data_IF_021292117093
#
_entry.id   IF_021292117093
#
_cell.length_a   1.000
_cell.length_b   1.000
_cell.length_c   1.000
_cell.angle_alpha   90.00
_cell.angle_beta   90.00
_cell.angle_gamma   90.00
#
_symmetry.space_group_name_H-M   'P 1'
#
loop_
_entity.id
_entity.type
_entity.pdbx_description
1 polymer ?
#
# COMPACT_ATOMS: atom_id res chain seq x y z
N UNK A 1 -1.73 28.32 -22.05
CA UNK A 1 -0.97 27.14 -21.61
C UNK A 1 -1.55 26.75 -20.51
N UNK A 2 -1.91 25.52 -20.10
CA UNK A 2 -2.15 24.74 -19.04
C UNK A 2 -1.37 24.55 -18.49
N UNK A 3 -1.19 23.83 -16.67
CA UNK A 3 -0.14 23.34 -16.33
C UNK A 3 -0.97 22.63 -15.44
N UNK A 4 -0.66 21.36 -15.78
CA UNK A 4 -1.04 20.28 -15.25
C UNK A 4 -0.12 19.67 -14.24
N UNK A 5 -0.16 19.75 -13.00
CA UNK A 5 0.85 19.24 -11.72
C UNK A 5 0.22 17.76 -11.34
N UNK A 6 1.04 16.68 -11.18
CA UNK A 6 0.98 15.74 -10.18
C UNK A 6 1.80 15.22 -9.29
N UNK A 7 0.53 14.78 -8.47
CA UNK A 7 1.11 14.84 -6.83
C UNK A 7 1.22 13.41 -6.82
N UNK A 8 2.39 12.85 -6.99
CA UNK A 8 2.92 11.32 -6.59
C UNK A 8 3.73 10.98 -7.62
N UNK A 9 4.80 10.01 -7.71
CA UNK A 9 5.81 9.77 -8.62
C UNK A 9 5.83 7.68 -8.82
N UNK A 10 4.47 7.28 -7.72
CA UNK A 10 4.16 5.89 -8.01
C UNK A 10 3.57 5.49 -9.32
N UNK A 11 2.88 4.31 -8.83
CA UNK A 11 2.47 3.22 -9.93
C UNK A 11 1.29 4.15 -10.20
N UNK A 12 0.17 5.22 -10.15
CA UNK A 12 -0.26 6.15 -10.53
C UNK A 12 0.18 7.25 -11.56
N UNK A 13 0.97 7.52 -10.93
CA UNK A 13 1.73 9.64 -10.92
C UNK A 13 2.88 9.17 -12.44
N UNK A 14 3.59 7.83 -12.56
CA UNK A 14 4.44 7.92 -13.37
C UNK A 14 3.58 7.60 -14.78
N UNK A 15 3.07 6.93 -14.64
CA UNK A 15 1.86 6.36 -16.12
C UNK A 15 1.06 7.71 -16.39
N UNK A 16 0.47 8.89 -15.39
CA UNK A 16 -0.47 9.83 -15.81
C UNK A 16 0.48 11.18 -16.33
N UNK A 17 1.86 10.72 -16.11
CA UNK A 17 2.78 11.55 -16.56
C UNK A 17 2.96 11.83 -17.81
N UNK A 18 3.46 9.90 -18.12
CA UNK A 18 3.65 9.94 -19.23
C UNK A 18 2.55 10.24 -20.45
N UNK A 19 1.71 9.42 -20.21
CA UNK A 19 0.13 9.52 -20.94
C UNK A 19 -0.06 11.28 -21.12
N UNK A 20 -0.09 11.61 -19.97
CA UNK A 20 -0.61 13.35 -20.12
C UNK A 20 0.08 14.07 -21.23
N UNK A 21 1.76 13.46 -20.83
CA UNK A 21 2.47 14.09 -21.93
C UNK A 21 2.89 13.83 -22.97
N UNK A 22 1.64 13.05 -23.92
CA UNK A 22 1.59 12.28 -24.89
C UNK A 22 0.49 12.92 -25.66
N UNK A 23 -0.68 13.13 -24.69
CA UNK A 23 -1.56 13.55 -25.13
C UNK A 23 -2.01 14.90 -25.25
N UNK A 24 -1.09 15.87 -24.19
CA UNK A 24 -1.45 17.18 -24.52
C UNK A 24 -0.53 18.06 -25.31
N UNK A 25 1.03 16.88 -25.70
CA UNK A 25 1.78 17.31 -26.46
C UNK A 25 3.04 18.32 -25.77
N UNK A 26 3.72 18.86 -26.77
CA UNK A 26 4.20 20.32 -26.02
C UNK A 26 3.68 21.86 -25.85
N UNK A 27 2.10 21.74 -26.14
CA UNK A 27 1.55 23.07 -26.09
C UNK A 27 1.21 23.33 -24.17
N UNK A 28 1.52 22.38 -23.42
CA UNK A 28 1.02 22.62 -22.36
C UNK A 28 1.90 22.65 -21.55
N UNK A 29 2.24 22.65 -19.58
CA UNK A 29 3.34 22.31 -18.60
C UNK A 29 2.69 21.01 -18.17
N UNK A 30 4.08 19.70 -17.96
CA UNK A 30 3.13 18.54 -16.91
C UNK A 30 4.18 18.86 -16.57
N UNK A 31 3.85 18.85 -14.48
CA UNK A 31 4.99 18.76 -13.84
C UNK A 31 4.73 17.75 -12.84
N UNK A 32 5.92 16.60 -12.38
CA UNK A 32 5.39 15.84 -11.63
C UNK A 32 6.41 16.18 -10.01
N UNK A 33 5.73 16.11 -8.70
CA UNK A 33 6.10 16.60 -7.44
C UNK A 33 6.05 15.31 -6.58
N UNK A 34 7.07 15.30 -6.16
CA UNK A 34 7.13 13.83 -5.11
C UNK A 34 8.30 14.12 -4.21
N UNK A 35 7.71 13.41 -2.64
CA UNK A 35 8.95 13.86 -1.41
C UNK A 35 9.75 13.21 -1.07
N UNK A 36 9.89 12.09 -2.52
CA UNK A 36 11.25 11.78 -2.90
C UNK A 36 11.68 11.58 -4.32
N UNK A 37 13.32 11.34 -4.38
CA UNK A 37 13.69 11.70 -5.84
C UNK A 37 13.27 9.77 -6.85
N UNK A 38 13.13 9.17 -6.18
CA UNK A 38 13.24 7.98 -6.83
C UNK A 38 11.97 7.25 -6.92
N UNK A 39 11.79 6.66 -7.78
CA UNK A 39 10.38 5.43 -8.34
C UNK A 39 10.93 3.91 -7.53
N UNK A 40 9.94 3.58 -6.99
CA UNK A 40 9.69 1.97 -6.52
C UNK A 40 8.96 1.05 -6.93
N UNK A 41 9.12 -0.44 -7.25
CA UNK A 41 8.60 -1.30 -7.65
C UNK A 41 8.19 -1.76 -6.50
N UNK A 42 7.27 -0.75 -6.07
CA UNK A 42 6.43 -1.64 -4.45
C UNK A 42 5.93 -3.40 -4.95
N UNK A 43 5.85 -3.76 -6.00
CA UNK A 43 5.94 -5.03 -6.03
C UNK A 43 6.95 -6.55 -6.27
N UNK A 44 8.32 -5.83 -6.00
CA UNK A 44 9.06 -6.59 -6.08
C UNK A 44 10.01 -6.20 -4.06
N UNK A 45 9.00 -5.43 -3.60
CA UNK A 45 9.27 -5.45 -1.89
C UNK A 45 10.08 -6.34 -0.84
N UNK A 46 9.01 -7.84 -1.60
CA UNK A 46 8.78 -8.65 -0.92
C UNK A 46 10.09 -9.46 -0.92
N UNK A 47 10.83 -9.43 -2.27
CA UNK A 47 12.32 -10.16 -2.81
C UNK A 47 13.12 -9.57 -1.97
N UNK A 48 13.25 -7.85 -1.83
CA UNK A 48 14.36 -7.12 -1.14
C UNK A 48 14.47 -7.51 0.53
N UNK A 49 12.86 -8.14 0.89
CA UNK A 49 13.06 -8.29 2.63
C UNK A 49 13.68 -9.54 2.52
N UNK A 50 13.67 -10.64 1.45
CA UNK A 50 14.65 -11.87 1.94
C UNK A 50 16.12 -11.88 1.46
N UNK A 51 16.06 -10.33 0.52
CA UNK A 51 17.79 -10.60 0.27
C UNK A 51 17.61 -11.32 -1.65
N UNK A 52 16.42 -11.33 -2.06
CA UNK A 52 16.66 -11.92 -3.08
C UNK A 52 16.85 -10.67 -4.28
N UNK A 53 16.58 -9.10 -3.37
CA UNK A 53 16.45 -8.55 -4.90
C UNK A 53 17.79 -7.13 -3.41
N UNK A 54 18.23 -6.33 -4.70
CA UNK A 54 19.03 -5.29 -3.68
C UNK A 54 17.76 -3.80 -3.59
N UNK A 55 17.88 -3.15 -2.91
CA UNK A 55 17.31 -1.57 -2.59
C UNK A 55 17.48 -1.19 -4.47
N UNK A 56 18.30 -1.18 -4.85
CA UNK A 56 19.12 -0.52 -6.60
C UNK A 56 18.40 -1.28 -7.21
N UNK A 57 17.99 -2.46 -7.30
CA UNK A 57 17.31 -3.46 -8.63
C UNK A 57 15.61 -2.79 -8.47
N UNK A 58 15.25 -2.47 -7.55
CA UNK A 58 13.62 -1.75 -7.60
C UNK A 58 13.42 -0.59 -7.55
N UNK A 59 14.55 0.51 -7.48
CA UNK A 59 14.22 1.57 -7.64
C UNK A 59 14.56 2.36 -8.59
N UNK A 60 14.28 3.72 -9.19
CA UNK A 60 14.50 4.28 -10.49
C UNK A 60 14.62 5.79 -9.89
N UNK A 61 15.77 6.50 -10.69
CA UNK A 61 15.59 7.69 -10.57
C UNK A 61 14.67 8.63 -11.65
N UNK A 62 13.72 9.14 -10.68
CA UNK A 62 12.61 9.74 -11.45
C UNK A 62 13.34 11.06 -12.00
N UNK A 63 13.75 11.79 -12.27
CA UNK A 63 14.58 12.90 -12.68
C UNK A 63 14.70 12.34 -14.01
N UNK A 64 15.80 12.21 -14.55
CA UNK A 64 16.48 11.74 -16.07
C UNK A 64 15.09 11.44 -17.19
N UNK A 65 14.33 10.16 -15.86
CA UNK A 65 13.19 9.66 -16.79
C UNK A 65 12.22 10.91 -17.42
N UNK A 66 11.55 11.55 -16.28
CA UNK A 66 10.62 12.75 -16.63
C UNK A 66 11.43 13.64 -17.72
N UNK A 67 12.79 13.87 -17.71
CA UNK A 67 13.34 15.01 -18.72
C UNK A 67 13.30 14.32 -19.85
N UNK A 68 13.80 13.28 -20.33
CA UNK A 68 14.05 12.48 -21.64
C UNK A 68 12.06 13.35 -22.12
N UNK A 69 11.14 13.14 -21.81
CA UNK A 69 9.66 13.32 -22.44
C UNK A 69 9.68 15.09 -22.05
N UNK A 70 10.50 15.92 -21.49
CA UNK A 70 10.19 17.14 -21.56
C UNK A 70 9.05 17.37 -20.24
N UNK A 71 9.06 16.37 -19.19
CA UNK A 71 7.93 16.82 -18.15
C UNK A 71 8.83 17.53 -17.07
N UNK A 72 8.41 18.36 -15.87
CA UNK A 72 9.17 18.68 -15.20
C UNK A 72 9.15 18.35 -14.00
N UNK A 73 9.91 17.92 -13.15
CA UNK A 73 10.32 16.95 -11.85
C UNK A 73 10.38 17.73 -10.68
N UNK A 74 9.97 17.89 -9.47
CA UNK A 74 10.28 18.34 -8.16
C UNK A 74 10.66 17.45 -7.00
N UNK A 75 11.42 17.43 -6.17
CA UNK A 75 11.77 16.49 -5.87
C UNK A 75 11.58 16.90 -4.07
N UNK A 76 10.54 17.46 -3.73
CA UNK A 76 9.89 18.08 -2.43
C UNK A 76 8.51 16.90 -2.25
N UNK A 77 8.63 17.60 -0.63
CA UNK A 77 6.54 16.76 -0.11
C UNK A 77 6.32 18.00 -0.43
N UNK A 78 4.77 17.80 -0.75
CA UNK A 78 3.68 18.77 -0.29
C UNK A 78 3.12 18.97 0.66
N UNK A 79 3.41 20.08 1.65
CA UNK A 79 2.51 19.91 2.48
C UNK A 79 1.27 20.49 2.91
N UNK A 80 0.47 21.30 1.56
CA UNK A 80 -0.69 21.74 1.84
C UNK A 80 -1.17 21.68 0.32
N UNK A 81 -2.55 21.71 0.34
CA UNK A 81 -3.18 22.07 -0.84
C UNK A 81 -4.11 23.08 -0.83
N UNK A 82 -3.44 23.83 -1.49
CA UNK A 82 -5.05 25.27 -1.68
C UNK A 82 -6.17 24.80 -2.60
N UNK A 83 -6.67 24.10 -2.77
CA UNK A 83 -7.90 23.55 -3.66
C UNK A 83 -8.43 24.61 -4.02
N UNK A 84 -8.58 26.11 -3.33
CA UNK A 84 -9.72 27.25 -4.08
C UNK A 84 -8.42 28.00 -4.43
N UNK A 85 -7.50 28.36 -4.06
CA UNK A 85 -6.67 28.62 -5.29
C UNK A 85 -5.42 28.22 -6.38
N UNK A 86 -6.14 27.01 -6.34
CA UNK A 86 -5.44 26.35 -7.22
C UNK A 86 -3.62 26.27 -7.26
N UNK A 87 -3.21 26.16 -5.75
CA UNK A 87 -1.39 25.94 -5.58
C UNK A 87 -1.43 25.12 -4.77
N UNK A 88 -0.03 24.21 -4.75
CA UNK A 88 0.37 23.30 -4.03
C UNK A 88 1.32 24.31 -2.83
N UNK A 89 1.58 23.86 -1.80
CA UNK A 89 2.52 24.68 -0.59
C UNK A 89 4.06 23.42 -0.42
N UNK A 90 4.80 23.74 -0.96
CA UNK A 90 6.00 22.45 -0.75
C UNK A 90 6.60 22.52 0.70
N UNK A 91 7.40 21.59 0.78
CA UNK A 91 8.17 21.62 1.98
C UNK A 91 8.82 22.77 2.39
N UNK A 92 9.46 23.26 1.69
CA UNK A 92 10.55 24.85 1.75
C UNK A 92 9.72 25.88 1.53
N UNK A 93 8.30 26.14 1.37
CA UNK A 93 7.60 26.76 1.41
C UNK A 93 7.01 27.63 0.35
N UNK A 94 7.90 27.39 -1.11
CA UNK A 94 7.33 27.51 -2.25
C UNK A 94 6.07 26.83 -2.97
N UNK A 95 5.14 27.83 -3.24
CA UNK A 95 3.70 27.44 -4.04
C UNK A 95 4.16 27.13 -5.59
N UNK A 96 3.42 26.17 -5.63
CA UNK A 96 3.19 25.91 -7.24
C UNK A 96 1.96 25.86 -7.50
N UNK A 97 1.41 26.94 -8.50
CA UNK A 97 0.38 26.68 -9.29
C UNK A 97 0.27 25.66 -10.03
N UNK A 98 -1.03 25.45 -10.12
CA UNK A 98 -1.80 24.70 -11.50
C UNK A 98 -3.05 25.23 -11.94
N UNK A 99 -3.41 24.44 -13.31
CA UNK A 99 -4.26 24.83 -14.10
C UNK A 99 -5.15 23.22 -13.52
N UNK A 100 -4.69 22.50 -13.38
CA UNK A 100 -5.35 21.06 -12.95
C UNK A 100 -4.06 20.32 -12.26
N UNK A 101 -4.54 20.07 -10.89
CA UNK A 101 -4.22 18.12 -10.49
C UNK A 101 -4.52 17.21 -10.39
N UNK A 102 -3.69 16.27 -10.67
CA UNK A 102 -3.65 14.77 -10.37
C UNK A 102 -3.05 14.20 -9.05
N UNK A 103 -3.62 13.73 -8.47
CA UNK A 103 -3.45 13.13 -6.75
C UNK A 103 -3.28 11.95 -6.95
N UNK A 104 -2.33 11.38 -7.42
CA UNK A 104 -1.73 10.13 -7.00
C UNK A 104 -0.51 9.58 -5.82
N UNK A 105 -0.71 10.38 -4.95
CA UNK A 105 0.30 9.96 -3.99
C UNK A 105 0.28 8.79 -3.24
N UNK A 106 -0.63 7.71 -3.73
CA UNK A 106 -0.99 6.40 -2.75
C UNK A 106 -1.25 6.57 -1.48
N UNK A 107 -1.49 5.75 -0.47
CA UNK A 107 -1.77 5.83 0.98
C UNK A 107 -0.68 6.10 2.05
N UNK A 108 -1.12 6.50 3.02
CA UNK A 108 -0.48 6.51 4.38
C UNK A 108 -0.44 5.88 4.93
N UNK A 109 0.23 4.90 5.74
CA UNK A 109 0.04 3.67 6.19
C UNK A 109 -0.42 3.77 7.92
N UNK A 110 -1.42 3.04 8.14
CA UNK A 110 -1.95 3.65 9.96
C UNK A 110 -1.47 2.44 10.99
N UNK A 111 -0.36 2.54 10.77
CA UNK A 111 0.07 1.61 11.93
C UNK A 111 -0.50 2.03 13.39
N UNK A 112 -0.14 3.24 13.69
CA UNK A 112 -0.65 3.41 14.98
C UNK A 112 -2.45 3.36 14.96
N UNK A 113 -3.50 2.78 14.40
CA UNK A 113 -4.10 1.76 15.27
C UNK A 113 -4.41 0.96 15.66
N UNK A 114 -3.26 0.31 15.50
CA UNK A 114 -2.84 -0.92 16.46
C UNK A 114 -1.62 -1.02 17.61
N UNK A 115 -1.52 -0.88 18.53
CA UNK A 115 -0.59 -0.58 19.13
C UNK A 115 0.28 -1.26 19.80
N UNK A 116 1.67 -1.02 19.24
CA UNK A 116 2.87 -2.10 19.27
C UNK A 116 3.29 -2.18 17.80
N UNK A 117 2.45 -2.06 16.78
CA UNK A 117 2.24 -2.28 15.58
C UNK A 117 2.92 -1.75 14.12
N UNK A 118 3.75 -1.81 13.34
CA UNK A 118 4.85 -0.91 12.85
C UNK A 118 6.67 -1.27 12.96
N UNK A 119 7.28 -1.04 11.97
CA UNK A 119 8.33 -1.30 11.77
C UNK A 119 9.37 0.16 12.61
N UNK A 120 8.49 0.96 12.92
CA UNK A 120 9.31 2.11 13.78
C UNK A 120 8.90 2.27 15.01
N UNK A 121 9.45 1.68 15.92
CA UNK A 121 9.47 1.54 17.28
C UNK A 121 7.72 0.48 17.61
N UNK A 122 7.55 -0.45 16.73
CA UNK A 122 6.81 -1.18 16.85
C UNK A 122 7.41 -2.87 16.98
N UNK A 123 6.84 -3.85 17.05
CA UNK A 123 7.30 -5.30 16.80
C UNK A 123 6.50 -5.89 15.70
N UNK A 124 6.42 -5.45 14.40
CA UNK A 124 6.28 -5.66 13.57
C UNK A 124 6.80 -5.00 12.27
N UNK A 125 7.22 -5.77 11.09
CA UNK A 125 7.91 -5.38 10.11
C UNK A 125 6.18 -4.97 8.91
N UNK A 126 7.23 -4.59 7.38
CA UNK A 126 5.90 -4.35 6.40
C UNK A 126 7.05 -4.55 5.55
N UNK A 127 6.35 -4.78 3.88
CA UNK A 127 6.70 -4.16 3.02
C UNK A 127 6.40 -3.54 1.75
N UNK A 128 5.12 -2.61 2.44
CA UNK A 128 4.80 -1.60 1.89
C UNK A 128 5.98 -0.74 1.23
N UNK A 129 6.95 -0.75 1.38
CA UNK A 129 7.81 0.56 0.90
C UNK A 129 9.36 -0.56 0.84
N UNK A 130 9.99 -0.02 0.13
CA UNK A 130 11.85 -0.44 0.05
C UNK A 130 12.49 -0.16 1.18
N UNK A 131 12.27 0.60 2.32
CA UNK A 131 12.86 1.25 3.38
C UNK A 131 12.36 0.12 4.77
N UNK A 132 11.12 -0.44 4.25
CA UNK A 132 11.03 -1.19 5.20
C UNK A 132 11.01 -2.44 5.35
N UNK A 133 11.11 -3.23 3.81
CA UNK A 133 11.67 -4.17 3.31
C UNK A 133 13.37 -4.42 3.51
N UNK A 134 13.99 -3.03 3.18
CA UNK A 134 15.63 -3.36 3.52
C UNK A 134 15.50 -3.66 5.29
N UNK A 135 14.79 -2.77 6.26
CA UNK A 135 14.76 -3.18 7.31
C UNK A 135 14.66 -4.49 7.77
N UNK A 136 13.61 -5.20 6.84
CA UNK A 136 12.77 -6.41 7.56
C UNK A 136 14.19 -7.43 6.90
N UNK A 137 15.01 -7.23 5.82
CA UNK A 137 16.20 -7.67 5.50
C UNK A 137 17.14 -7.83 6.68
N UNK A 138 17.03 -6.44 7.33
CA UNK A 138 18.33 -7.22 8.38
C UNK A 138 18.36 -7.33 9.55
N UNK A 139 16.97 -7.51 9.84
CA UNK A 139 16.25 -8.60 11.03
C UNK A 139 16.27 -9.72 10.76
N UNK A 140 16.03 -9.83 9.22
CA UNK A 140 15.77 -11.42 9.11
C UNK A 140 17.18 -12.24 8.98
N UNK A 141 18.79 -11.39 9.08
CA UNK A 141 19.54 -11.70 8.47
C UNK A 141 19.55 -12.50 10.38
N UNK A 142 19.52 -11.76 11.48
CA UNK A 142 19.69 -11.79 12.42
C UNK A 142 18.80 -13.01 13.10
N UNK A 143 17.72 -13.42 12.48
CA UNK A 143 16.54 -13.93 13.05
C UNK A 143 17.11 -15.38 12.43
N UNK A 144 17.51 -15.62 11.28
CA UNK A 144 18.01 -16.94 10.71
C UNK A 144 18.99 -17.47 11.49
N UNK A 145 20.15 -16.26 13.11
CA UNK A 145 20.88 -17.08 13.51
C UNK A 145 20.18 -18.09 14.58
N UNK A 146 18.85 -17.77 14.93
CA UNK A 146 17.97 -18.04 16.23
C UNK A 146 16.87 -18.40 15.61
N UNK A 147 16.69 -19.12 14.62
CA UNK A 147 15.07 -18.65 14.32
C UNK A 147 13.87 -19.48 15.31
N UNK A 148 12.54 -18.64 14.71
CA UNK A 148 11.35 -19.34 16.02
C UNK A 148 9.77 -18.79 14.98
N UNK A 149 8.73 -19.19 15.84
CA UNK A 149 7.55 -18.63 15.14
C UNK A 149 7.85 -17.36 14.08
N UNK A 150 7.06 -16.96 13.12
CA UNK A 150 6.90 -15.97 12.20
C UNK A 150 5.41 -15.95 12.04
N UNK A 151 5.15 -14.93 12.42
CA UNK A 151 3.46 -14.48 11.89
C UNK A 151 3.81 -13.37 10.58
N UNK A 152 2.43 -13.75 9.38
CA UNK A 152 2.50 -13.09 8.59
C UNK A 152 0.85 -12.59 8.58
N UNK A 153 0.58 -11.89 8.03
CA UNK A 153 -0.72 -11.08 7.38
C UNK A 153 -1.46 -9.91 7.29
N UNK A 154 -2.83 -9.55 7.29
CA UNK A 154 -3.32 -8.19 7.03
C UNK A 154 -3.98 -7.60 8.46
N UNK A 155 -4.12 -6.43 9.28
CA UNK A 155 -4.46 -6.03 9.90
C UNK A 155 -5.83 -5.37 9.65
N UNK A 156 -6.32 -5.61 10.43
CA UNK A 156 -8.68 -4.92 10.03
C UNK A 156 -8.17 -3.50 9.35
N UNK A 157 -9.57 -2.84 8.48
CA UNK A 157 -8.59 -2.23 7.14
C UNK A 157 -7.66 -2.27 6.48
N UNK A 158 -7.14 -3.19 6.29
CA UNK A 158 -5.90 -3.43 5.28
C UNK A 158 -6.64 -3.32 4.11
N UNK A 159 -6.38 -2.68 2.55
CA UNK A 159 -6.62 -3.30 1.25
C UNK A 159 -5.63 -3.82 0.42
N UNK A 160 -4.78 -4.63 1.11
CA UNK A 160 -4.21 -5.20 0.06
C UNK A 160 -3.58 -6.12 0.26
N UNK A 161 -4.39 -7.53 0.13
CA UNK A 161 -3.97 -8.98 0.51
C UNK A 161 -3.49 -9.80 0.07
N UNK A 162 -3.21 -9.21 -1.18
CA UNK A 162 -2.06 -10.49 -1.92
C UNK A 162 -0.58 -10.43 -1.73
N UNK A 163 -0.16 -9.23 -1.35
CA UNK A 163 1.13 -8.80 -1.41
C UNK A 163 1.59 -9.74 0.34
N UNK A 164 0.79 -9.90 0.84
CA UNK A 164 0.81 -10.82 2.77
C UNK A 164 0.71 -12.15 2.19
N UNK A 165 0.17 -12.87 1.11
CA UNK A 165 0.65 -14.05 0.35
C UNK A 165 1.44 -14.25 0.39
N UNK A 166 1.80 -13.15 -1.26
CA UNK A 166 3.00 -13.47 -1.60
C UNK A 166 4.08 -13.19 -1.03
N UNK A 167 4.35 -12.55 0.12
CA UNK A 167 5.63 -12.45 1.20
C UNK A 167 5.37 -14.20 1.87
N UNK A 168 4.35 -14.92 2.26
CA UNK A 168 4.04 -15.90 2.92
C UNK A 168 5.01 -16.78 2.23
N UNK A 169 4.95 -16.97 1.51
CA UNK A 169 5.35 -17.81 -0.31
C UNK A 169 6.98 -17.72 -0.56
N UNK A 170 7.08 -16.35 -0.48
CA UNK A 170 8.30 -15.93 -0.81
C UNK A 170 9.23 -16.32 0.64
N UNK A 171 8.60 -16.04 1.58
CA UNK A 171 9.44 -16.54 2.79
C UNK A 171 9.36 -18.07 3.09
N UNK A 172 8.25 -18.55 3.21
CA UNK A 172 8.72 -20.05 3.15
C UNK A 172 9.96 -21.06 2.34
N UNK A 173 9.70 -20.59 0.40
CA UNK A 173 10.39 -21.06 -0.14
C UNK A 173 12.23 -20.40 0.14
N UNK A 174 12.52 -19.09 0.63
CA UNK A 174 13.19 -18.75 0.90
C UNK A 174 13.89 -19.61 2.05
N UNK A 175 13.27 -19.80 3.30
CA UNK A 175 13.10 -20.90 4.54
C UNK A 175 13.91 -22.70 3.85
N UNK A 176 12.60 -23.12 2.62
CA UNK A 176 13.26 -23.93 2.43
C UNK A 176 14.89 -23.79 1.37
N UNK A 177 14.71 -23.06 0.91
CA UNK A 177 16.34 -22.88 0.14
C UNK A 177 17.40 -23.39 1.26
N UNK A 178 17.67 -22.76 2.50
CA UNK A 178 18.12 -22.38 3.55
C UNK A 178 18.17 -23.78 4.04
N UNK A 179 17.37 -24.76 4.37
CA UNK A 179 17.22 -26.19 4.78
C UNK A 179 16.50 -25.39 6.13
N UNK A 180 15.80 -24.10 6.48
CA UNK A 180 15.08 -24.01 7.81
C UNK A 180 13.95 -23.81 8.16
N UNK A 181 12.87 -24.33 7.23
CA UNK A 181 11.53 -24.26 7.56
C UNK A 181 10.66 -24.77 8.41
N UNK A 182 11.81 -26.36 8.60
CA UNK A 182 10.90 -26.87 9.71
C UNK A 182 11.09 -26.37 11.29
N UNK A 183 12.47 -25.15 10.80
CA UNK A 183 12.61 -24.46 12.87
C UNK A 183 11.60 -23.23 12.77
N UNK A 184 10.58 -22.95 11.13
CA UNK A 184 9.98 -21.56 11.50
C UNK A 184 8.76 -22.24 11.41
N UNK A 185 7.82 -22.46 12.23
CA UNK A 185 6.42 -22.49 12.32
C UNK A 185 5.77 -21.09 11.41
N UNK A 186 4.64 -21.03 10.79
CA UNK A 186 4.35 -19.83 10.28
C UNK A 186 2.85 -20.18 10.61
N UNK A 187 2.17 -18.55 10.43
CA UNK A 187 1.00 -18.51 10.99
C UNK A 187 0.67 -17.34 10.16
N UNK A 188 -0.73 -17.26 9.22
CA UNK A 188 -0.80 -16.50 8.51
C UNK A 188 -2.35 -15.76 9.55
N UNK A 189 -2.15 -14.40 9.77
CA UNK A 189 -3.62 -13.62 10.62
C UNK A 189 -3.98 -12.82 9.24
N UNK A 190 -5.46 -12.87 9.17
CA UNK A 190 -5.93 -11.88 8.21
C UNK A 190 -7.50 -11.34 8.42
N UNK A 191 -7.56 -10.04 8.51
CA UNK A 191 -8.70 -9.56 8.75
C UNK A 191 -10.31 -10.52 7.90
N UNK A 192 -9.62 -10.67 6.86
CA UNK A 192 -10.36 -11.56 5.61
C UNK A 192 -11.52 -12.67 6.35
N UNK A 193 -12.47 -12.53 6.13
CA UNK A 193 -13.57 -13.84 6.63
C UNK A 193 -13.51 -14.99 6.12
N UNK A 194 -12.46 -15.34 5.27
CA UNK A 194 -11.55 -16.73 4.64
C UNK A 194 -10.37 -16.53 3.63
N UNK A 195 -10.03 -17.29 3.27
CA UNK A 195 -8.02 -17.42 2.86
C UNK A 195 -8.87 -16.51 1.34
N UNK A 196 -8.05 -16.11 0.87
CA UNK A 196 -8.43 -15.75 -0.91
C UNK A 196 -9.57 -14.90 -0.89
N UNK A 197 -10.50 -14.30 -0.06
CA UNK A 197 -11.24 -13.31 0.10
C UNK A 197 -10.61 -11.87 -0.59
N UNK A 198 -9.32 -11.42 -0.58
CA UNK A 198 -8.74 -10.35 -0.98
C UNK A 198 -9.13 -9.29 -0.99
N UNK A 199 -10.44 -8.91 -0.35
CA UNK A 199 -10.88 -7.75 -0.22
C UNK A 199 -11.78 -7.50 -1.41
N UNK A 200 -12.24 -8.31 -2.35
CA UNK A 200 -13.00 -8.80 -3.54
C UNK A 200 -13.98 -10.04 -3.49
N UNK A 201 -14.28 -10.53 -2.27
CA UNK A 201 -15.53 -11.65 -2.19
C UNK A 201 -14.74 -12.79 -2.66
N UNK A 202 -13.65 -13.13 -3.35
CA UNK A 202 -12.78 -13.96 -3.69
C UNK A 202 -12.48 -13.62 -5.39
N UNK A 203 -11.65 -14.25 -5.70
CA UNK A 203 -11.33 -14.55 -7.20
C UNK A 203 -11.44 -15.52 -7.92
N UNK A 204 -12.92 -16.19 -9.01
CA UNK A 204 -12.74 -17.48 -9.19
C UNK A 204 -12.15 -18.30 -7.89
N UNK A 205 -11.54 -19.33 -8.05
CA UNK A 205 -11.19 -19.80 -6.89
C UNK A 205 -10.28 -20.15 -6.09
N UNK A 206 -9.53 -18.70 -5.93
CA UNK A 206 -8.92 -18.24 -5.11
C UNK A 206 -8.96 -18.78 -3.51
N UNK A 207 -9.93 -19.19 -3.07
CA UNK A 207 -10.38 -19.89 -1.58
C UNK A 207 -9.66 -21.24 -1.38
N UNK A 208 -9.81 -21.93 -2.91
CA UNK A 208 -9.72 -23.61 -2.49
C UNK A 208 -8.01 -23.82 -2.64
N UNK A 209 -7.52 -22.77 -3.75
CA UNK A 209 -6.00 -22.56 -4.10
C UNK A 209 -5.40 -22.45 -3.49
N UNK A 210 -5.40 -20.81 -2.78
CA UNK A 210 -4.80 -20.84 -1.50
C UNK A 210 -4.83 -21.44 -0.40
N UNK A 211 -6.02 -22.02 0.23
CA UNK A 211 -6.04 -22.69 1.33
C UNK A 211 -5.41 -24.20 1.55
N UNK A 212 -5.35 -24.69 -0.31
CA UNK A 212 -4.78 -25.83 -0.57
C UNK A 212 -2.70 -25.80 -0.31
N UNK A 213 -2.71 -24.25 -1.07
CA UNK A 213 -1.12 -24.19 -1.51
C UNK A 213 -1.11 -23.76 0.47
N UNK A 214 -1.58 -23.47 0.92
CA UNK A 214 -1.36 -23.07 2.14
C UNK A 214 -0.98 -24.32 3.42
N UNK A 215 -2.02 -25.50 3.25
CA UNK A 215 -1.97 -26.35 3.72
C UNK A 215 -0.58 -27.35 3.30
N UNK A 216 -0.47 -27.07 2.18
CA UNK A 216 0.83 -27.91 1.48
C UNK A 216 2.04 -27.13 1.94
N UNK A 217 2.10 -25.84 2.31
CA UNK A 217 3.55 -25.46 2.77
C UNK A 217 3.11 -25.64 4.51
N UNK A 218 2.49 -25.89 5.32
CA UNK A 218 2.21 -25.96 6.90
C UNK A 218 2.05 -24.76 7.18
N UNK A 219 1.70 -24.30 6.78
CA UNK A 219 1.14 -22.23 7.16
C UNK A 219 -0.64 -23.09 7.66
N UNK A 220 -0.48 -22.32 8.91
CA UNK A 220 -1.89 -21.97 10.10
C UNK A 220 -2.51 -20.76 9.52
N UNK A 221 -3.33 -20.73 9.52
CA UNK A 221 -3.69 -19.26 9.33
C UNK A 221 -5.59 -19.11 10.59
N UNK A 222 -5.39 -18.18 10.83
CA UNK A 222 -6.53 -17.53 11.31
C UNK A 222 -7.02 -16.43 10.80
N UNK A 223 -8.48 -16.43 10.10
CA UNK A 223 -9.11 -15.28 9.84
C UNK A 223 -10.32 -14.75 10.58
N UNK A 224 -11.09 -13.73 10.24
CA UNK A 224 -11.96 -13.01 10.81
C UNK A 224 -11.03 -12.50 11.92
N UNK A 225 -9.91 -12.20 11.95
CA UNK A 225 -8.91 -11.69 12.96
C UNK A 225 -8.93 -10.19 13.01
N UNK A 226 -9.18 -10.22 13.95
CA UNK A 226 -8.99 -8.34 14.28
C UNK A 226 -7.88 -8.76 15.67
N UNK A 227 -6.78 -7.99 14.72
CA UNK A 227 -5.79 -7.48 15.85
C UNK A 227 -5.98 -6.82 16.43
N UNK A 228 -5.50 -6.86 17.64
CA UNK A 228 -6.04 -6.03 19.01
C UNK A 228 -4.62 -4.88 19.55
N UNK A 229 -3.77 -6.00 19.50
CA UNK A 229 -2.90 -5.15 20.30
C UNK A 229 -0.96 -6.22 19.67
N UNK A 230 -0.28 -5.93 19.45
CA UNK A 230 1.36 -6.65 19.74
C UNK A 230 2.47 -5.88 20.41
N UNK A 231 2.66 -6.94 21.12
CA UNK A 231 4.01 -6.94 22.22
C UNK A 231 5.23 -7.50 21.61
N UNK A 232 6.18 -7.20 22.40
CA UNK A 232 7.48 -8.24 22.02
C UNK A 232 7.03 -9.46 21.94
N UNK A 233 7.28 -9.97 21.31
CA UNK A 233 7.21 -11.81 20.33
C UNK A 233 5.78 -12.71 20.76
N UNK A 234 4.87 -11.08 21.06
CA UNK A 234 2.90 -11.87 20.94
C UNK A 234 2.23 -10.83 20.58
N UNK A 235 1.47 -11.63 19.53
CA UNK A 235 0.30 -11.06 18.51
C UNK A 235 -0.80 -11.08 19.54
N UNK A 236 -1.93 -10.28 20.23
CA UNK A 236 -3.49 -10.27 20.37
C UNK A 236 -4.28 -10.16 19.55
N UNK A 237 -5.22 -11.40 19.15
CA UNK A 237 -6.05 -11.31 18.26
C UNK A 237 -7.38 -11.96 18.66
N UNK A 238 -8.51 -11.33 18.26
CA UNK A 238 -9.56 -11.68 18.66
C UNK A 238 -10.44 -12.10 17.34
N UNK A 239 -10.77 -13.32 17.17
CA UNK A 239 -10.91 -14.02 15.92
C UNK A 239 -12.47 -13.88 16.48
N UNK A 240 -13.47 -13.35 15.25
CA UNK A 240 -14.56 -13.30 14.94
C UNK A 240 -15.99 -14.49 14.05
N UNK A 241 -16.62 -14.55 14.57
CA UNK A 241 -17.27 -15.63 13.54
C UNK A 241 -18.27 -14.61 12.86
N UNK A 242 -19.08 -15.44 11.89
CA UNK A 242 -19.45 -14.83 10.20
C UNK A 242 -20.48 -13.62 10.84
N UNK A 243 -20.83 -13.53 11.85
CA UNK A 243 -22.12 -12.83 12.48
C UNK A 243 -21.43 -11.72 13.28
N UNK A 244 -19.93 -11.99 13.30
CA UNK A 244 -19.29 -11.04 14.25
C UNK A 244 -19.18 -11.31 15.86
N UNK A 245 -19.31 -12.23 16.26
CA UNK A 245 -19.68 -12.38 17.29
C UNK A 245 -18.15 -12.56 17.63
N UNK A 246 -17.34 -12.74 19.24
CA UNK A 246 -16.58 -13.54 19.50
C UNK A 246 -16.13 -14.78 19.76
N UNK A 247 -15.22 -15.33 19.05
CA UNK A 247 -16.05 -16.88 18.81
C UNK A 247 -14.50 -17.46 19.99
N UNK A 248 -13.42 -16.33 19.32
CA UNK A 248 -11.73 -17.34 20.51
C UNK A 248 -11.32 -15.34 20.21
N UNK A 249 -10.14 -15.80 21.71
CA UNK A 249 -9.06 -14.53 22.13
C UNK A 249 -7.81 -15.56 21.38
N UNK A 250 -6.97 -14.96 21.17
CA UNK A 250 -5.82 -15.79 20.34
C UNK A 250 -4.66 -15.17 21.16
N UNK A 251 -3.46 -15.59 21.71
CA UNK A 251 -2.27 -14.82 22.24
C UNK A 251 -1.61 -15.77 20.97
N UNK A 252 -0.55 -15.04 20.14
CA UNK A 252 0.05 -15.70 18.78
C UNK A 252 1.24 -15.48 18.97
N UNK A 253 2.62 -16.20 19.51
CA UNK A 253 3.48 -16.08 19.67
C UNK A 253 4.45 -16.41 18.42
N UNK A 254 5.15 -15.06 18.29
CA UNK A 254 6.02 -14.75 17.26
C UNK A 254 7.77 -14.25 17.48
N UNK A 255 8.60 -14.93 16.95
CA UNK A 255 9.94 -14.32 16.48
C UNK A 255 10.07 -12.89 15.98
N UNK A 256 9.60 -12.91 14.74
CA UNK A 256 9.51 -11.55 13.59
C UNK A 256 7.86 -12.01 13.20
N UNK A 257 7.68 -10.92 12.61
CA UNK A 257 6.34 -10.89 12.17
C UNK A 257 6.24 -9.59 10.97
N UNK A 258 5.56 -9.91 9.88
CA UNK A 258 5.50 -8.78 9.17
C UNK A 258 3.46 -8.55 8.80
N UNK A 259 3.17 -7.79 8.81
CA UNK A 259 1.73 -7.33 8.67
C UNK A 259 1.56 -5.73 7.65
N UNK A 260 0.62 -6.28 6.94
CA UNK A 260 0.17 -5.14 6.32
C UNK A 260 -0.46 -4.20 7.25
N UNK A 261 -0.49 -2.89 7.54
CA UNK A 261 -1.23 -1.81 7.92
C UNK A 261 -2.56 -1.71 7.09
N UNK A 262 -3.46 -1.25 8.03
CA UNK A 262 -4.73 -0.37 7.52
C UNK A 262 -3.99 1.22 6.38
N UNK A 263 -4.61 1.49 5.75
CA UNK A 263 -4.44 2.92 4.76
C UNK A 263 -5.03 3.84 5.08
N UNK A 264 -4.71 4.92 4.77
CA UNK A 264 -5.75 6.02 5.06
C UNK A 264 -4.83 7.20 3.73
N UNK A 265 -5.99 8.37 3.77
CA UNK A 265 -5.15 9.34 2.70
C UNK A 265 -3.91 10.42 3.38
N UNK A 266 -2.92 10.93 2.92
CA UNK A 266 -1.92 11.76 3.12
C UNK A 266 -2.44 12.93 3.53
N UNK A 267 -1.47 13.66 4.66
CA UNK A 267 -2.38 14.57 5.39
C UNK A 267 -2.46 15.73 4.71
N UNK A 268 -1.80 16.18 3.76
CA UNK A 268 -1.82 17.33 2.93
C UNK A 268 -3.26 17.05 1.67
N UNK A 269 -3.50 15.69 1.58
CA UNK A 269 -4.71 15.32 0.61
C UNK A 269 -5.91 15.46 2.16
N UNK A 270 -6.06 14.69 2.85
CA UNK A 270 -6.75 14.69 4.06
C UNK A 270 -7.93 15.79 4.47
N UNK A 271 -6.76 16.95 4.44
CA UNK A 271 -6.52 18.41 5.64
C UNK A 271 -7.60 19.23 3.89
N UNK A 272 -7.77 18.55 2.70
CA UNK A 272 -8.77 19.74 2.19
C UNK A 272 -9.73 19.17 2.23
N UNK A 273 -10.92 20.37 2.54
CA UNK A 273 -12.22 20.57 3.18
C UNK A 273 -13.27 19.93 1.75
N UNK A 274 -14.42 18.97 2.03
CA UNK A 274 -14.93 18.07 0.78
C UNK A 274 -14.11 17.34 -0.33
N UNK A 275 -12.90 17.53 -0.12
CA UNK A 275 -12.51 16.52 -0.86
C UNK A 275 -11.87 14.81 -0.58
N UNK A 276 -12.40 14.61 0.49
CA UNK A 276 -12.28 13.60 0.86
C UNK A 276 -13.21 12.63 2.04
N UNK A 277 -12.92 11.41 1.65
CA UNK A 277 -13.96 11.03 3.27
C UNK A 277 -13.51 10.84 4.47
N UNK A 278 -13.68 10.34 5.57
CA UNK A 278 -13.23 10.84 6.82
C UNK A 278 -11.37 9.82 7.03
N UNK A 279 -11.77 8.55 6.17
CA UNK A 279 -10.33 8.25 5.81
C UNK A 279 -9.34 9.04 5.20
N UNK A 280 -9.23 10.40 4.45
CA UNK A 280 -8.31 10.59 3.91
C UNK A 280 -8.02 10.28 2.47
N UNK A 281 -9.48 9.48 1.91
CA UNK A 281 -9.57 9.41 0.53
C UNK A 281 -10.10 9.84 -0.55
N UNK A 282 -9.40 10.31 -1.57
CA UNK A 282 -10.26 11.67 -2.47
C UNK A 282 -11.65 11.13 -2.86
N UNK A 283 -12.78 11.51 -2.80
CA UNK A 283 -13.91 11.15 -3.72
C UNK A 283 -14.18 11.92 -4.65
N UNK A 284 -14.25 11.06 -5.54
CA UNK A 284 -14.20 11.32 -7.29
C UNK A 284 -15.92 10.97 -7.86
N UNK A 285 -15.85 11.14 -8.74
CA UNK A 285 -16.81 10.88 -10.12
C UNK A 285 -16.98 9.81 -11.01
N UNK A 286 -17.32 9.15 -11.79
CA UNK A 286 -17.11 8.10 -12.69
C UNK A 286 -15.87 8.56 -13.92
N UNK A 287 -15.68 9.64 -13.87
CA UNK A 287 -14.37 10.39 -14.61
C UNK A 287 -13.04 10.66 -13.96
N UNK A 288 -13.04 10.14 -12.51
CA UNK A 288 -11.55 10.15 -11.36
C UNK A 288 -11.66 11.31 -11.21
N UNK A 289 -12.63 12.34 -11.58
CA UNK A 289 -12.50 13.94 -10.60
C UNK A 289 -12.95 13.79 -9.94
N UNK A 290 -12.65 14.88 -8.68
CA UNK A 290 -13.23 15.17 -7.63
C UNK A 290 -14.42 15.78 -7.43
N UNK A 291 -15.38 15.45 -6.83
CA UNK A 291 -16.78 15.92 -6.53
C UNK A 291 -16.87 17.21 -6.18
N UNK A 292 -16.02 18.09 -5.49
CA UNK A 292 -15.87 19.14 -4.93
C UNK A 292 -15.29 20.07 -5.79
N UNK A 293 -13.88 19.69 -6.66
CA UNK A 293 -13.38 20.58 -7.25
C UNK A 293 -13.42 20.06 -8.89
N UNK A 294 -13.59 21.07 -9.70
CA UNK A 294 -13.57 20.54 -11.29
C UNK A 294 -12.49 20.29 -11.85
N UNK A 295 -11.14 20.73 -11.19
CA UNK A 295 -10.03 20.68 -11.58
C UNK A 295 -8.92 19.84 -11.01
N UNK A 296 -9.25 18.81 -10.15
CA UNK A 296 -8.59 18.23 -9.09
C UNK A 296 -9.44 16.57 -9.54
N UNK A 297 -8.07 15.64 -10.42
CA UNK A 297 -8.17 14.35 -10.24
C UNK A 297 -7.50 13.65 -9.54
N UNK A 298 -8.24 12.08 -9.37
CA UNK A 298 -6.92 10.98 -8.60
C UNK A 298 -7.01 10.34 -8.85
N UNK A 299 -5.81 9.56 -8.98
CA UNK A 299 -6.01 7.68 -8.73
C UNK A 299 -5.09 7.01 -8.19
N UNK A 300 -5.68 5.60 -8.38
CA UNK A 300 -4.56 4.93 -7.43
C UNK A 300 -5.03 4.87 -5.78
N UNK A 301 -4.02 4.37 -4.86
CA UNK A 301 -4.52 3.91 -3.73
C UNK A 301 -5.34 5.13 -2.81
N UNK A 302 -4.98 6.43 -3.10
CA UNK A 302 -5.37 7.69 -2.45
C UNK A 302 -7.07 7.92 -3.07
N UNK A 303 -7.38 7.04 -3.52
CA UNK A 303 -8.95 7.06 -4.18
C UNK A 303 -10.01 6.39 -3.33
N UNK A 304 -10.97 7.00 -2.86
CA UNK A 304 -12.51 6.54 -2.06
C UNK A 304 -12.87 5.10 -2.92
N UNK A 305 -12.82 4.10 -2.57
CA UNK A 305 -13.17 2.73 -3.17
C UNK A 305 -13.94 2.35 -1.83
N UNK A 306 -15.53 2.38 -1.84
CA UNK A 306 -16.04 1.65 -0.91
C UNK A 306 -15.49 -0.38 -1.08
N UNK A 307 -15.84 -1.21 0.27
CA UNK A 307 -15.19 -2.42 -0.26
C UNK A 307 -16.76 -2.46 -0.53
N UNK A 308 -16.59 -4.08 -1.45
CA UNK A 308 -17.45 -4.64 -2.02
C UNK A 308 -18.40 -5.65 -1.10
N UNK A 309 -18.20 -5.86 -0.07
CA UNK A 309 -19.07 -6.52 1.21
C UNK A 309 -18.78 -5.94 2.29
N UNK A 310 -20.02 -6.05 3.33
CA UNK A 310 -19.16 -5.49 4.64
C UNK A 310 -18.94 -7.38 5.40
N UNK A 311 -17.79 -7.25 5.80
CA UNK A 311 -17.27 -8.36 6.86
C UNK A 311 -17.23 -8.14 8.14
N UNK A 312 -16.89 -8.99 9.29
CA UNK A 312 -17.00 -9.29 10.48
C UNK A 312 -15.93 -8.45 10.92
N UNK A 313 -14.85 -8.62 10.17
CA UNK A 313 -13.44 -7.71 10.91
C UNK A 313 -13.17 -6.67 9.26
N UNK A 314 -13.67 -5.57 9.53
CA UNK A 314 -13.94 -4.54 8.19
C UNK A 314 -12.60 -4.90 7.14
N UNK A 315 -12.79 -4.91 5.73
CA UNK A 315 -11.50 -5.15 4.86
C UNK A 315 -11.97 -3.93 3.89
N UNK A 316 -10.97 -3.94 3.28
CA UNK A 316 -10.72 -2.55 2.49
C UNK A 316 -10.29 -3.24 1.08
N UNK A 317 -11.24 -2.53 -0.06
CA UNK A 317 -11.20 -2.63 -1.23
C UNK A 317 -9.65 -2.65 -2.32
N UNK A 318 -9.08 -3.73 -2.63
CA UNK A 318 -7.74 -3.37 -2.79
C UNK A 318 -8.02 -2.34 -4.08
N UNK A 319 -6.69 -1.94 -4.69
CA UNK A 319 -6.63 -0.82 -5.99
C UNK A 319 -5.32 -1.49 -6.58
N UNK A 320 -5.39 -2.77 -7.16
CA UNK A 320 -4.87 -2.77 -7.94
C UNK A 320 -3.45 -2.03 -9.50
N UNK A 321 -2.41 -2.78 -9.38
CA UNK A 321 -1.71 -1.67 -11.06
C UNK A 321 -2.81 -1.97 -12.21
N UNK A 322 -3.45 -2.54 -12.58
CA UNK A 322 -4.54 -2.57 -13.59
C UNK A 322 -5.36 -1.89 -13.18
N UNK A 323 -6.43 -1.75 -12.18
CA UNK A 323 -7.25 -1.11 -11.95
C UNK A 323 -6.50 0.69 -11.80
N UNK A 324 -5.44 0.87 -11.19
CA UNK A 324 -4.69 2.08 -11.71
C UNK A 324 -4.59 2.64 -12.82
N UNK A 325 -3.92 1.96 -13.69
CA UNK A 325 -3.94 1.99 -15.32
C UNK A 325 -4.93 2.74 -15.87
N UNK A 326 -6.24 1.94 -15.88
CA UNK A 326 -7.62 2.01 -16.11
C UNK A 326 -8.07 3.58 -15.85
N UNK A 327 -7.79 4.05 -14.17
CA UNK A 327 -7.60 4.94 -13.65
C UNK A 327 -7.53 6.28 -14.64
N UNK A 328 -5.79 5.89 -14.59
CA UNK A 328 -5.16 7.16 -15.10
C UNK A 328 -5.57 7.57 -16.74
N UNK A 329 -5.97 6.19 -17.49
CA UNK A 329 -6.63 6.41 -18.66
C UNK A 329 -7.76 7.14 -18.52
N UNK A 330 -8.67 7.31 -17.86
CA UNK A 330 -9.78 7.73 -17.93
C UNK A 330 -9.21 9.15 -17.58
N UNK A 331 -8.61 9.32 -16.58
CA UNK A 331 -8.29 11.11 -16.37
C UNK A 331 -7.50 11.53 -17.64
N UNK A 332 -6.88 10.72 -18.69
CA UNK A 332 -6.15 11.58 -19.88
C UNK A 332 -6.93 11.55 -20.68
N UNK A 333 -8.26 11.13 -20.79
CA UNK A 333 -9.06 10.90 -21.72
C UNK A 333 -9.82 12.08 -21.24
N UNK A 334 -10.48 12.56 -20.23
CA UNK A 334 -11.21 13.66 -20.08
C UNK A 334 -10.58 14.92 -19.71
#
# INVERSE_FOLDING_TARGET
>A
MAHVVIMGAGLGGMPAAYEMRAKLGKAHRVTVVNSVDYFQFVPSNPWVAVGWRTREEVILQVAPLLERKGIGFIAKAVTQIDAEASKLVLADGQELPYDYLVIATGPKLSFEEIPGSGPHGGHTHSVCSVDHAQKFWADYQEFLKNPGPVVIGAMPLASCFGPAYEFAFILDADLRKRKMRNKVPMTFITSEPYIGHLGLGGVGDSKSMLESDMRNHDMKWITNAKTTKVEAGKMFVTQLDDLGNVLKDHEVPFKMAMMLPAFKGVDAVAAVPKLCNPRGFVLIDEHQRSKAYKNIFSAGVCVAIPPVEVTPVPTGAPKTGYMIETMVSAIVHN
#
